data_IF_379960805245
#
_entry.id   IF_379960805245
#
_cell.length_a   1.000
_cell.length_b   1.000
_cell.length_c   1.000
_cell.angle_alpha   90.00
_cell.angle_beta   90.00
_cell.angle_gamma   90.00
#
_symmetry.space_group_name_H-M   'P 1'
#
loop_
_entity.id
_entity.type
_entity.pdbx_description
1 polymer ?
#
# COMPACT_ATOMS: atom_id res chain seq x y z
N UNK A 1 -23.35 5.10 -30.12
CA UNK A 1 -21.77 4.46 -28.85
C UNK A 1 -21.55 5.49 -27.67
N UNK A 2 -21.95 5.47 -26.27
CA UNK A 2 -21.76 6.27 -25.36
C UNK A 2 -20.16 6.98 -25.74
N UNK A 3 -19.64 7.40 -25.47
CA UNK A 3 -18.33 8.63 -25.07
C UNK A 3 -17.38 7.63 -24.16
N UNK A 4 -16.57 7.28 -25.26
CA UNK A 4 -15.15 6.54 -24.07
C UNK A 4 -14.99 8.07 -23.08
N UNK A 5 -15.75 8.28 -21.88
CA UNK A 5 -14.64 9.56 -21.16
C UNK A 5 -13.12 8.55 -20.61
N UNK A 6 -12.70 9.80 -21.12
CA UNK A 6 -10.98 9.73 -21.57
C UNK A 6 -11.28 9.99 -19.30
N UNK A 7 -10.42 8.88 -18.60
CA UNK A 7 -10.13 9.36 -17.40
C UNK A 7 -8.99 10.18 -17.49
N UNK A 8 -9.19 11.17 -16.53
CA UNK A 8 -8.83 12.29 -16.69
C UNK A 8 -7.87 12.09 -15.35
N UNK A 9 -6.99 12.08 -15.39
CA UNK A 9 -5.32 11.68 -14.37
C UNK A 9 -4.83 13.41 -13.62
N UNK A 10 -4.98 12.98 -12.39
CA UNK A 10 -4.57 14.71 -11.52
C UNK A 10 -3.05 13.90 -11.05
N UNK A 11 -1.91 14.42 -10.90
CA UNK A 11 -0.84 14.00 -10.65
C UNK A 11 -0.30 15.17 -9.01
N UNK A 12 -0.16 14.54 -8.14
CA UNK A 12 -0.24 15.16 -6.79
C UNK A 12 1.37 15.00 -6.20
N UNK A 13 1.87 16.12 -6.34
CA UNK A 13 3.17 16.28 -5.32
C UNK A 13 3.17 16.69 -3.99
N UNK A 14 3.56 15.66 -3.30
CA UNK A 14 3.60 15.99 -1.73
C UNK A 14 4.59 15.43 -1.52
N UNK A 15 5.35 16.06 -0.35
CA UNK A 15 6.25 16.09 0.74
C UNK A 15 5.93 14.45 1.50
N UNK A 16 6.43 13.85 1.57
CA UNK A 16 6.60 12.18 2.05
C UNK A 16 5.73 12.03 3.32
N UNK A 17 7.16 13.29 4.61
CA UNK A 17 5.84 13.32 5.65
C UNK A 17 4.37 13.91 5.23
N UNK A 18 3.98 14.54 4.67
CA UNK A 18 2.30 14.80 4.10
C UNK A 18 1.46 13.71 3.54
N UNK A 19 2.53 12.88 2.26
CA UNK A 19 1.72 11.72 2.40
C UNK A 19 1.20 10.75 3.53
N UNK A 20 2.56 10.68 4.37
CA UNK A 20 2.53 9.59 5.24
C UNK A 20 1.37 9.98 6.38
N UNK A 21 0.93 11.40 6.53
CA UNK A 21 0.14 11.61 7.68
C UNK A 21 -0.79 11.89 7.30
N UNK A 22 -1.15 11.71 5.54
CA UNK A 22 -2.28 11.91 5.24
C UNK A 22 -3.05 10.31 5.27
N UNK A 23 -2.31 9.19 4.86
CA UNK A 23 -2.63 7.77 5.03
C UNK A 23 -2.80 7.45 6.14
N UNK A 24 -2.34 8.06 7.37
CA UNK A 24 -2.77 7.99 9.06
C UNK A 24 -4.22 8.45 9.15
N UNK A 25 -4.33 9.98 8.69
CA UNK A 25 -5.94 10.07 8.47
C UNK A 25 -6.88 9.59 8.06
N UNK A 26 -6.30 8.88 7.12
CA UNK A 26 -7.19 7.82 6.12
C UNK A 26 -7.83 6.70 6.66
N UNK A 27 -6.46 6.39 7.50
CA UNK A 27 -6.52 4.85 8.22
C UNK A 27 -7.36 5.29 9.14
N UNK A 28 -7.57 6.29 9.99
CA UNK A 28 -8.55 5.98 11.54
C UNK A 28 -9.89 6.39 11.08
N UNK A 29 -9.59 7.09 9.39
CA UNK A 29 -11.56 7.42 9.24
C UNK A 29 -12.30 6.00 8.64
N UNK A 30 -11.26 5.33 7.73
CA UNK A 30 -11.45 3.79 7.54
C UNK A 30 -12.20 2.98 8.82
N UNK A 31 -11.07 2.74 9.46
CA UNK A 31 -11.31 2.13 10.78
C UNK A 31 -12.24 2.13 11.53
N UNK A 32 -12.80 3.80 11.92
CA UNK A 32 -13.43 4.23 12.76
C UNK A 32 -14.98 4.12 11.68
N UNK A 33 -15.20 4.04 10.63
CA UNK A 33 -16.23 3.63 9.78
C UNK A 33 -16.91 5.06 9.70
N UNK A 34 -16.47 5.83 9.74
CA UNK A 34 -16.74 7.57 9.30
C UNK A 34 -16.74 7.90 7.94
N UNK A 35 -16.00 6.89 7.16
CA UNK A 35 -15.39 7.41 5.41
C UNK A 35 -15.92 6.52 4.66
N UNK A 36 -16.35 6.89 3.83
CA UNK A 36 -17.16 6.21 2.27
C UNK A 36 -15.99 4.88 1.78
N UNK A 37 -16.34 4.01 1.92
CA UNK A 37 -15.26 3.11 0.79
C UNK A 37 -14.70 3.30 -0.64
N UNK A 38 -15.09 4.68 -1.16
CA UNK A 38 -14.22 5.26 -2.16
C UNK A 38 -13.12 5.46 -1.92
N UNK A 39 -12.67 5.86 0.08
CA UNK A 39 -11.36 6.22 0.24
C UNK A 39 -10.22 5.24 0.13
N UNK A 40 -10.91 3.59 0.05
CA UNK A 40 -10.01 2.94 0.47
C UNK A 40 -8.59 2.36 -0.97
N UNK A 41 -9.37 2.61 -2.22
CA UNK A 41 -8.16 2.70 -2.75
C UNK A 41 -7.13 4.27 -2.93
N UNK A 42 -8.03 5.45 -2.61
CA UNK A 42 -6.93 6.08 -2.33
C UNK A 42 -5.94 6.39 -1.42
N UNK A 43 -6.71 5.26 -0.13
CA UNK A 43 -6.08 4.64 0.50
C UNK A 43 -4.40 4.13 0.22
N UNK A 44 -4.46 2.82 -0.51
CA UNK A 44 -3.79 1.90 -0.41
C UNK A 44 -3.00 2.69 -1.38
N UNK A 45 -3.38 3.22 -2.66
CA UNK A 45 -2.45 4.01 -3.44
C UNK A 45 -1.45 4.71 -2.80
N UNK A 46 -2.02 5.69 -1.75
CA UNK A 46 -0.96 6.22 -0.45
C UNK A 46 0.05 5.53 0.09
N UNK A 47 -0.36 4.84 0.59
CA UNK A 47 0.47 3.83 1.21
C UNK A 47 1.80 3.07 0.65
N UNK A 48 1.15 2.61 -1.17
CA UNK A 48 2.18 2.24 -1.97
C UNK A 48 2.95 3.00 -1.96
N UNK A 49 2.39 4.37 -2.83
CA UNK A 49 3.42 5.18 -2.84
C UNK A 49 4.34 6.04 -2.16
N UNK A 50 4.11 5.97 -0.81
CA UNK A 50 4.26 6.18 0.59
C UNK A 50 6.17 5.75 0.81
N UNK A 51 5.50 4.11 0.46
CA UNK A 51 6.35 3.20 1.02
C UNK A 51 7.78 2.98 -0.53
N UNK A 52 7.53 3.11 -1.61
CA UNK A 52 7.95 3.42 -2.89
C UNK A 52 9.33 4.54 -2.04
N UNK A 53 8.68 5.69 -1.85
CA UNK A 53 9.93 6.61 -1.49
C UNK A 53 10.71 6.62 -0.29
N UNK A 54 10.13 5.56 0.47
CA UNK A 54 11.06 5.77 1.83
C UNK A 54 12.63 4.82 1.44
N UNK A 55 13.11 4.75 2.51
CA UNK A 55 14.71 4.11 2.88
C UNK A 55 13.87 2.72 4.32
N UNK A 56 14.89 1.87 3.96
CA UNK A 56 14.47 0.81 5.00
C UNK A 56 15.34 -0.03 5.52
N UNK A 57 15.41 -0.88 6.06
CA UNK A 57 15.75 -2.13 6.28
C UNK A 57 15.16 -3.28 6.19
N UNK A 58 16.03 -4.41 6.02
CA UNK A 58 15.68 -5.50 6.13
C UNK A 58 13.96 -6.13 5.27
N UNK A 59 12.75 -6.41 5.72
CA UNK A 59 11.63 -7.14 4.69
C UNK A 59 11.29 -5.39 4.35
N UNK A 60 11.10 -4.03 4.92
CA UNK A 60 10.62 -3.06 4.44
C UNK A 60 11.32 -2.02 3.11
N UNK A 61 12.74 -2.46 3.61
CA UNK A 61 13.69 -2.45 2.12
C UNK A 61 13.13 -3.14 0.89
N UNK A 62 12.56 -4.63 1.11
CA UNK A 62 12.58 -5.31 -0.17
C UNK A 62 11.73 -4.78 -0.17
N UNK A 63 10.38 -4.76 0.34
CA UNK A 63 9.04 -4.07 0.05
C UNK A 63 8.99 -2.85 -1.11
N UNK A 64 9.66 -2.14 -0.62
CA UNK A 64 10.15 -0.58 -1.13
C UNK A 64 10.64 -0.26 -2.72
N UNK A 65 11.70 -2.01 -2.75
CA UNK A 65 11.94 -2.47 -3.82
C UNK A 65 11.16 -2.72 -4.76
N UNK A 66 10.40 -3.61 -4.17
CA UNK A 66 8.84 -3.86 -5.63
C UNK A 66 8.33 -2.66 -5.15
N UNK A 67 7.77 -1.98 -4.19
CA UNK A 67 7.27 -0.41 -4.91
C UNK A 67 7.42 0.36 -5.91
N UNK A 68 8.52 0.24 -5.77
CA UNK A 68 9.59 0.92 -7.15
C UNK A 68 9.92 0.51 -8.48
N UNK A 69 9.39 -1.08 -8.32
CA UNK A 69 9.56 -1.94 -9.51
C UNK A 69 8.22 -2.15 -10.37
N UNK A 70 7.39 -1.96 -9.49
CA UNK A 70 6.03 -1.87 -10.35
C UNK A 70 5.09 -0.51 -10.46
N UNK A 71 4.19 -1.05 -11.52
CA UNK A 71 3.51 0.29 -12.29
C UNK A 71 2.67 0.66 -12.24
N UNK A 72 1.84 0.01 -11.43
CA UNK A 72 0.41 -0.18 -10.62
C UNK A 72 0.42 -0.83 -9.43
N UNK A 73 -0.71 -0.58 -8.71
CA UNK A 73 -1.17 -0.73 -7.50
C UNK A 73 -1.26 -2.00 -7.20
N UNK A 74 -1.96 -2.64 -8.21
CA UNK A 74 -2.55 -4.18 -8.30
C UNK A 74 -1.31 -5.31 -8.07
N UNK A 75 -0.31 -4.40 -9.88
CA UNK A 75 0.99 -5.35 -9.30
C UNK A 75 1.75 -5.40 -8.12
N UNK A 76 1.78 -4.21 -7.68
CA UNK A 76 2.91 -4.24 -5.85
C UNK A 76 1.88 -5.12 -5.53
N UNK A 77 0.83 -5.20 -4.88
CA UNK A 77 0.08 -5.66 -3.98
C UNK A 77 0.39 -7.45 -4.27
N UNK A 78 -0.10 -7.99 -5.71
CA UNK A 78 0.64 -9.46 -5.73
C UNK A 78 1.65 -9.51 -5.49
N UNK A 79 2.61 -8.98 -5.86
CA UNK A 79 4.11 -8.75 -4.91
C UNK A 79 4.20 -9.26 -4.23
N UNK A 80 3.90 -7.99 -3.49
CA UNK A 80 3.82 -8.03 -1.78
C UNK A 80 3.31 -8.34 -1.03
N UNK A 81 1.75 -9.49 -1.47
CA UNK A 81 1.54 -10.80 -1.36
C UNK A 81 2.17 -12.03 -1.67
N UNK A 82 2.92 -12.39 -2.48
CA UNK A 82 3.65 -13.52 -3.18
C UNK A 82 5.09 -13.35 -2.11
N UNK A 83 5.59 -12.16 -1.68
CA UNK A 83 6.97 -11.66 -1.16
C UNK A 83 6.59 -12.48 0.85
N UNK A 84 5.34 -11.44 0.97
CA UNK A 84 4.93 -12.03 2.52
C UNK A 84 4.38 -13.26 3.11
N UNK A 85 3.48 -14.03 2.15
CA UNK A 85 3.08 -14.82 2.06
C UNK A 85 3.77 -15.79 2.97
N UNK A 86 5.34 -16.57 2.47
CA UNK A 86 6.13 -17.70 3.47
C UNK A 86 6.41 -16.96 4.63
N UNK A 87 6.71 -15.39 4.72
CA UNK A 87 7.17 -15.17 6.02
C UNK A 87 5.62 -15.46 7.14
N UNK A 88 4.52 -15.16 6.95
CA UNK A 88 3.71 -15.26 7.57
C UNK A 88 3.09 -16.54 7.89
N UNK A 89 3.09 -17.63 6.78
CA UNK A 89 3.16 -19.27 7.37
C UNK A 89 4.40 -19.65 7.88
N UNK A 90 5.19 -19.04 8.27
CA UNK A 90 6.79 -19.28 9.01
C UNK A 90 6.16 -18.96 10.46
N UNK A 91 5.09 -18.03 10.53
CA UNK A 91 5.13 -17.63 11.45
C UNK A 91 4.10 -18.10 12.55
N UNK A 92 3.32 -18.46 11.40
CA UNK A 92 1.86 -19.49 11.82
C UNK A 92 2.35 -20.88 12.30
N UNK A 93 3.55 -21.28 11.90
CA UNK A 93 4.03 -22.63 12.01
C UNK A 93 4.06 -23.20 13.31
N UNK A 94 3.88 -24.61 13.86
CA UNK A 94 3.68 -25.22 15.10
C UNK A 94 5.17 -24.23 15.93
N UNK A 95 6.31 -24.28 15.07
CA UNK A 95 7.32 -24.06 16.09
C UNK A 95 7.88 -22.82 16.48
N UNK A 96 6.89 -21.86 15.96
CA UNK A 96 6.41 -20.43 16.14
C UNK A 96 4.78 -20.18 17.50
N UNK A 97 4.27 -21.36 17.70
CA UNK A 97 3.01 -20.74 18.08
C UNK A 97 3.22 -21.40 19.79
N UNK A 98 4.19 -22.01 20.10
CA UNK A 98 4.30 -22.21 21.56
C UNK A 98 5.22 -21.05 22.14
N UNK A 99 4.94 -20.73 23.30
CA UNK A 99 5.72 -19.84 24.04
C UNK A 99 6.88 -20.07 24.70
#
# INVERSE_FOLDING_TARGET
>A
MPANEREVIVGLNLPLKTAEALHAALEDLLETGAASLALERPHRLLAWRALAARDGTGLTARLAAIARETDTLEEFEAARDEELGPILDGLESAENRDP
#
